data_IF_608208757591
#
_entry.id   IF_608208757591
#
_cell.length_a   1.000
_cell.length_b   1.000
_cell.length_c   1.000
_cell.angle_alpha   90.00
_cell.angle_beta   90.00
_cell.angle_gamma   90.00
#
_symmetry.space_group_name_H-M   'P 1'
#
loop_
_entity.id
_entity.type
_entity.pdbx_description
1 polymer ?
#
# COMPACT_ATOMS: atom_id res chain seq x y z
N UNK A 1 -9.21 -25.19 -6.83
CA UNK A 1 -7.98 -25.00 -6.04
C UNK A 1 -6.55 -23.95 -6.74
N UNK A 2 -6.83 -22.82 -6.24
CA UNK A 2 -6.43 -21.90 -6.93
C UNK A 2 -4.78 -22.07 -6.70
N UNK A 3 -3.69 -21.74 -7.73
CA UNK A 3 -2.71 -22.84 -7.74
C UNK A 3 -2.08 -21.37 -6.95
N UNK A 4 -0.96 -22.32 -6.01
CA UNK A 4 0.06 -20.75 -5.03
C UNK A 4 0.38 -19.34 -6.13
N UNK A 5 0.51 -20.37 -7.52
CA UNK A 5 1.60 -19.35 -8.41
C UNK A 5 0.36 -18.14 -8.71
N UNK A 6 -0.77 -18.71 -9.55
CA UNK A 6 -1.89 -18.12 -9.52
C UNK A 6 -2.37 -17.11 -8.57
N UNK A 7 -2.11 -17.08 -7.35
CA UNK A 7 -2.29 -16.48 -5.94
C UNK A 7 -1.37 -15.12 -6.09
N UNK A 8 -0.05 -15.96 -6.01
CA UNK A 8 1.31 -14.89 -5.74
C UNK A 8 0.99 -13.98 -7.01
N UNK A 9 0.35 -14.21 -8.13
CA UNK A 9 0.47 -13.76 -9.15
C UNK A 9 -0.62 -12.28 -8.81
N UNK A 10 -1.89 -12.81 -8.62
CA UNK A 10 -2.53 -12.19 -8.35
C UNK A 10 -2.85 -10.84 -6.95
N UNK A 11 -1.50 -11.15 -6.68
CA UNK A 11 -0.94 -10.28 -5.06
C UNK A 11 -0.31 -9.71 -5.60
N UNK A 12 1.10 -9.72 -6.71
CA UNK A 12 1.67 -9.20 -7.38
C UNK A 12 1.30 -7.76 -8.26
N UNK A 13 0.02 -7.87 -8.76
CA UNK A 13 -0.91 -7.30 -9.64
C UNK A 13 -1.25 -6.36 -8.73
N UNK A 14 -2.25 -6.67 -7.60
CA UNK A 14 -2.85 -5.86 -6.78
C UNK A 14 -1.55 -4.64 -6.36
N UNK A 15 -0.52 -5.33 -5.80
CA UNK A 15 0.28 -4.31 -5.01
C UNK A 15 0.61 -2.68 -6.19
N UNK A 16 0.85 -3.27 -7.17
CA UNK A 16 1.04 -2.68 -8.52
C UNK A 16 0.23 -1.52 -8.74
N UNK A 17 -0.97 -2.28 -9.08
CA UNK A 17 -2.18 -1.44 -8.70
C UNK A 17 -2.23 0.01 -7.93
N UNK A 18 -2.08 -0.52 -6.68
CA UNK A 18 -2.32 0.10 -5.09
C UNK A 18 -1.01 0.83 -5.69
N UNK A 19 -0.02 0.67 -5.97
CA UNK A 19 0.89 1.66 -5.91
C UNK A 19 0.88 3.18 -6.94
N UNK A 20 0.19 2.55 -7.85
CA UNK A 20 -0.15 3.31 -9.15
C UNK A 20 -1.18 4.26 -8.51
N UNK A 21 -2.21 4.10 -8.09
CA UNK A 21 -3.54 4.74 -7.27
C UNK A 21 -2.48 5.66 -6.27
N UNK A 22 -1.73 5.14 -5.50
CA UNK A 22 -1.10 5.89 -4.40
C UNK A 22 -0.39 7.30 -5.19
N UNK A 23 0.31 7.05 -6.44
CA UNK A 23 0.86 8.60 -6.69
C UNK A 23 -0.14 9.20 -7.60
N UNK A 24 -0.90 8.81 -7.59
CA UNK A 24 -2.28 9.68 -8.19
C UNK A 24 -2.96 10.38 -7.41
N UNK A 25 -3.19 10.01 -5.77
CA UNK A 25 -4.11 9.82 -4.92
C UNK A 25 -3.01 11.07 -4.61
N UNK A 26 -1.84 11.09 -4.36
CA UNK A 26 -0.62 12.09 -3.83
C UNK A 26 -0.61 13.59 -4.73
N UNK A 27 -0.88 13.49 -5.93
CA UNK A 27 -0.81 14.03 -6.83
C UNK A 27 -2.37 15.26 -6.35
N UNK A 28 -3.47 14.77 -6.11
CA UNK A 28 -4.64 15.14 -5.76
C UNK A 28 -4.62 16.13 -4.61
N UNK A 29 -4.10 15.69 -3.09
CA UNK A 29 -4.10 16.22 -2.05
C UNK A 29 -4.86 16.91 -1.35
N UNK A 30 -6.28 16.41 -1.55
CA UNK A 30 -7.57 16.73 -0.50
C UNK A 30 -7.48 15.62 0.54
N UNK A 31 -7.85 16.00 1.76
CA UNK A 31 -8.09 15.31 2.76
C UNK A 31 -8.39 13.77 2.56
N UNK A 32 -9.63 13.83 1.99
CA UNK A 32 -10.27 12.17 1.59
C UNK A 32 -9.06 11.42 0.48
N UNK A 33 -8.38 12.25 -0.40
CA UNK A 33 -7.14 11.23 -0.84
C UNK A 33 -5.86 10.98 -0.04
N UNK A 34 -5.39 11.75 1.00
CA UNK A 34 -4.54 11.53 1.98
C UNK A 34 -4.94 10.30 3.12
N UNK A 35 -6.24 10.37 3.48
CA UNK A 35 -7.07 9.26 3.85
C UNK A 35 -6.63 7.84 3.23
N UNK A 36 -6.89 7.72 2.17
CA UNK A 36 -6.70 6.85 1.38
C UNK A 36 -5.30 6.45 1.09
N UNK A 37 -4.51 7.17 0.54
CA UNK A 37 -2.91 7.06 0.34
C UNK A 37 -2.55 5.68 1.46
N UNK A 38 -2.93 7.04 3.15
CA UNK A 38 -2.39 5.49 4.59
C UNK A 38 -2.98 4.51 4.40
N UNK A 39 -4.03 4.37 4.20
CA UNK A 39 -4.74 2.79 3.97
C UNK A 39 -3.84 2.17 2.97
N UNK A 40 -3.40 2.46 1.39
CA UNK A 40 -2.62 2.01 0.98
C UNK A 40 -1.60 1.97 1.25
N UNK A 41 -0.86 2.59 2.18
CA UNK A 41 0.95 2.30 2.50
C UNK A 41 0.27 1.71 3.83
N UNK A 42 -0.49 1.35 4.03
CA UNK A 42 -0.43 0.48 5.57
C UNK A 42 -1.05 -0.94 4.99
N UNK A 43 -1.66 -1.45 4.17
CA UNK A 43 -1.92 -2.19 3.09
C UNK A 43 -0.72 -3.02 2.50
N UNK A 44 0.68 -1.72 2.42
CA UNK A 44 1.44 -2.60 1.38
C UNK A 44 2.60 -2.32 2.24
N UNK A 45 3.04 -2.01 3.60
CA UNK A 45 3.38 -1.50 4.77
C UNK A 45 4.69 -1.04 4.33
N UNK A 46 4.27 0.41 3.72
CA UNK A 46 4.94 1.59 2.88
C UNK A 46 5.38 2.52 4.13
N UNK A 47 4.97 2.62 5.50
CA UNK A 47 5.31 3.25 6.27
C UNK A 47 6.31 2.72 7.23
N UNK A 48 7.71 3.18 6.54
CA UNK A 48 9.46 3.04 7.56
C UNK A 48 9.33 3.11 8.90
N UNK A 49 8.13 3.34 9.53
CA UNK A 49 8.04 3.93 10.82
C UNK A 49 7.10 2.77 11.82
N UNK A 50 7.44 1.40 11.72
CA UNK A 50 7.04 0.50 12.72
C UNK A 50 8.29 -0.37 12.73
N UNK A 51 9.32 -0.02 13.16
CA UNK A 51 10.49 -0.09 13.62
C UNK A 51 10.53 -0.69 15.28
N UNK A 52 10.17 -1.19 15.90
CA UNK A 52 10.13 -1.24 17.58
C UNK A 52 10.99 -1.20 18.32
N UNK A 53 11.94 -0.04 18.11
CA UNK A 53 12.90 0.59 19.27
C UNK A 53 13.04 2.13 19.44
N UNK A 54 12.22 2.55 19.37
CA UNK A 54 12.21 4.06 20.00
C UNK A 54 11.02 4.22 20.81
N UNK A 55 11.45 3.42 22.33
CA UNK A 55 10.89 3.52 23.22
C UNK A 55 12.06 3.79 23.89
N UNK A 56 12.21 5.23 24.79
CA UNK A 56 13.18 5.50 25.39
C UNK A 56 13.38 4.54 26.53
#
# INVERSE_FOLDING_TARGET
MVAADDLAEALEQRDELLMACREVLLRIGTRESSSLVAAIDTLLDLDDEASPGSQR
#
